data_IF_633470207391
#
_entry.id   IF_633470207391
#
_cell.length_a   1.000
_cell.length_b   1.000
_cell.length_c   1.000
_cell.angle_alpha   90.00
_cell.angle_beta   90.00
_cell.angle_gamma   90.00
#
_symmetry.space_group_name_H-M   'P 1'
#
loop_
_entity.id
_entity.type
_entity.pdbx_description
1 polymer ?
#
# COMPACT_ATOMS: atom_id res chain seq x y z
N UNK A 1 -10.22 0.62 -8.80
CA UNK A 1 -10.98 -0.07 -8.16
C UNK A 1 -10.98 1.04 -6.94
N UNK A 2 -9.79 1.14 -6.14
CA UNK A 2 -9.55 2.33 -5.28
C UNK A 2 -9.93 3.72 -5.48
N UNK A 3 -9.78 3.74 -6.49
CA UNK A 3 -10.15 5.43 -6.67
C UNK A 3 -11.70 5.65 -6.85
N UNK A 4 -12.55 4.59 -7.31
CA UNK A 4 -13.69 4.85 -7.48
C UNK A 4 -14.53 4.52 -5.81
N UNK A 5 -13.38 4.20 -4.69
CA UNK A 5 -14.26 4.47 -3.67
C UNK A 5 -13.65 5.77 -2.86
N UNK A 6 -12.47 5.84 -2.95
CA UNK A 6 -12.19 7.34 -2.62
C UNK A 6 -12.97 8.45 -3.11
N UNK A 7 -13.37 8.42 -4.66
CA UNK A 7 -14.18 9.35 -5.19
C UNK A 7 -16.02 9.44 -4.15
N UNK A 8 -15.92 8.20 -4.04
CA UNK A 8 -17.47 8.20 -3.08
C UNK A 8 -17.35 8.43 -1.71
N UNK A 9 -16.21 8.14 -1.15
CA UNK A 9 -15.93 9.02 0.18
C UNK A 9 -15.89 10.23 0.00
N UNK A 10 -15.03 11.08 -1.03
CA UNK A 10 -15.04 12.36 -1.06
C UNK A 10 -16.53 12.56 -1.61
N UNK A 11 -17.09 12.55 -2.47
CA UNK A 11 -18.81 12.80 -2.35
C UNK A 11 -19.64 12.95 -1.42
N UNK A 12 -19.60 11.88 -0.17
CA UNK A 12 -19.61 11.64 0.58
C UNK A 12 -19.98 12.37 1.84
N UNK A 13 -18.40 12.69 1.61
CA UNK A 13 -17.76 14.49 2.86
C UNK A 13 -18.13 15.39 2.14
N UNK A 14 -18.38 15.81 1.00
CA UNK A 14 -18.91 17.15 0.39
C UNK A 14 -20.36 17.10 0.41
N UNK A 15 -21.36 16.14 0.66
CA UNK A 15 -22.77 16.33 0.69
C UNK A 15 -22.82 16.73 2.23
N UNK A 16 -22.13 15.61 3.56
CA UNK A 16 -21.62 15.86 4.88
C UNK A 16 -21.73 17.24 4.66
N UNK A 17 -20.74 18.12 4.43
CA UNK A 17 -20.35 19.40 4.35
C UNK A 17 -21.40 20.04 4.10
N UNK A 18 -22.09 20.00 3.21
CA UNK A 18 -23.28 20.91 2.51
C UNK A 18 -24.35 20.81 3.44
N UNK A 19 -24.71 20.06 3.83
CA UNK A 19 -25.78 19.91 4.91
C UNK A 19 -25.73 20.41 6.20
N UNK A 20 -24.18 20.54 6.81
CA UNK A 20 -24.17 21.11 8.11
C UNK A 20 -23.80 22.35 7.61
N UNK A 21 -23.60 22.97 6.38
CA UNK A 21 -22.97 24.51 6.57
C UNK A 21 -21.61 24.41 6.47
N UNK A 22 -20.73 23.79 7.21
CA UNK A 22 -19.30 23.77 7.46
C UNK A 22 -18.28 24.63 6.79
N UNK A 23 -18.02 25.69 7.44
CA UNK A 23 -16.14 26.18 6.74
C UNK A 23 -15.25 25.36 6.33
N UNK A 24 -13.94 25.63 5.65
CA UNK A 24 -13.25 24.79 5.64
C UNK A 24 -12.28 25.14 7.29
N UNK A 25 -12.24 26.26 7.79
CA UNK A 25 -11.81 26.90 8.70
C UNK A 25 -12.30 25.74 9.88
N UNK A 26 -13.93 26.06 10.17
CA UNK A 26 -14.61 24.99 11.12
C UNK A 26 -14.26 23.69 11.04
N UNK A 27 -13.58 23.07 9.58
CA UNK A 27 -13.57 21.51 9.62
C UNK A 27 -11.87 20.96 10.21
N UNK A 28 -10.88 22.47 9.75
CA UNK A 28 -9.56 22.05 10.21
C UNK A 28 -9.77 22.23 11.97
N UNK A 29 -10.18 22.79 12.69
CA UNK A 29 -10.42 23.28 13.73
C UNK A 29 -11.23 21.73 14.49
N UNK A 30 -12.11 21.18 13.94
CA UNK A 30 -12.71 19.58 13.81
C UNK A 30 -11.68 18.59 13.98
N UNK A 31 -10.98 18.70 12.84
CA UNK A 31 -9.85 18.02 13.00
C UNK A 31 -8.76 17.98 14.10
N UNK A 32 -8.26 19.48 14.53
CA UNK A 32 -7.72 19.39 15.97
C UNK A 32 -8.19 19.07 17.03
N UNK A 33 -9.61 19.32 17.14
CA UNK A 33 -10.07 18.92 18.34
C UNK A 33 -10.13 17.28 18.47
N UNK A 34 -10.09 16.73 17.34
CA UNK A 34 -9.93 15.19 17.63
C UNK A 34 -8.39 14.23 17.44
N UNK A 35 -7.47 15.57 17.66
CA UNK A 35 -6.08 15.19 18.20
C UNK A 35 -5.37 15.00 16.68
N UNK A 36 -6.16 15.29 15.26
CA UNK A 36 -5.86 15.33 13.82
C UNK A 36 -5.58 16.43 13.23
N UNK A 37 -4.16 16.34 12.44
CA UNK A 37 -3.54 17.29 12.04
C UNK A 37 -4.12 17.50 10.98
N UNK A 38 -4.71 18.44 10.16
CA UNK A 38 -5.14 18.40 8.38
C UNK A 38 -4.77 20.30 7.84
N UNK A 39 -3.78 20.58 6.94
CA UNK A 39 -3.50 22.05 6.71
C UNK A 39 -5.19 21.91 6.13
N UNK A 40 -5.15 23.59 5.93
CA UNK A 40 -6.35 24.22 5.78
C UNK A 40 -6.17 23.83 4.00
N UNK A 41 -4.96 24.30 3.41
CA UNK A 41 -4.77 23.54 2.08
C UNK A 41 -5.39 22.05 1.52
N UNK A 42 -5.08 21.54 2.20
CA UNK A 42 -5.27 20.12 1.82
C UNK A 42 -7.07 19.80 1.78
N UNK A 43 -7.33 20.73 3.08
CA UNK A 43 -8.78 20.20 3.28
C UNK A 43 -9.69 20.87 1.89
N UNK A 44 -8.87 22.69 1.58
CA UNK A 44 -9.80 22.84 0.59
C UNK A 44 -9.43 21.68 -0.92
N UNK A 45 -8.44 21.39 -1.27
CA UNK A 45 -8.48 20.37 -2.01
C UNK A 45 -9.35 19.38 -2.27
N UNK A 46 -9.36 19.16 -1.02
CA UNK A 46 -10.33 17.73 -0.75
C UNK A 46 -11.87 18.30 -1.50
N UNK A 47 -12.25 19.08 -0.97
CA UNK A 47 -13.80 20.05 -1.06
C UNK A 47 -14.17 20.61 -2.76
N UNK A 48 -12.88 21.23 -3.20
CA UNK A 48 -12.54 21.63 -4.44
C UNK A 48 -13.69 20.51 -5.43
N UNK A 49 -14.29 21.76 -6.37
CA UNK A 49 -15.02 21.13 -7.66
C UNK A 49 -13.90 20.17 -8.49
N UNK A 50 -14.52 18.60 -8.58
CA UNK A 50 -13.81 17.58 -9.61
C UNK A 50 -12.62 16.89 -8.60
N UNK A 51 -12.59 17.26 -7.19
CA UNK A 51 -11.55 16.44 -6.14
C UNK A 51 -12.14 14.87 -6.19
N UNK A 52 -13.18 14.61 -6.91
CA UNK A 52 -13.40 13.18 -6.96
C UNK A 52 -12.50 12.55 -7.93
N UNK A 53 -11.59 13.45 -8.83
CA UNK A 53 -10.99 12.79 -9.80
C UNK A 53 -9.12 12.45 -9.25
N UNK A 54 -9.12 13.05 -8.50
CA UNK A 54 -7.74 13.08 -7.81
C UNK A 54 -7.65 11.75 -6.51
N UNK A 55 -6.24 10.85 -6.28
CA UNK A 55 -5.79 10.03 -5.71
C UNK A 55 -5.66 11.09 -4.24
N UNK A 56 -6.41 10.93 -2.95
CA UNK A 56 -5.87 11.15 -1.92
C UNK A 56 -5.68 10.18 -0.99
N UNK A 57 -4.59 10.56 -0.24
CA UNK A 57 -4.26 9.66 1.12
C UNK A 57 -5.28 9.43 1.78
N UNK A 58 -5.82 8.20 2.04
CA UNK A 58 -6.86 7.62 3.25
C UNK A 58 -6.46 8.22 4.41
N UNK A 59 -5.40 7.30 5.17
CA UNK A 59 -5.42 7.89 6.81
C UNK A 59 -4.85 9.03 7.20
N UNK A 60 -3.61 10.09 5.83
CA UNK A 60 -3.30 11.13 6.47
C UNK A 60 -4.24 12.19 6.15
N UNK A 61 -5.13 12.25 5.26
CA UNK A 61 -5.93 13.22 4.90
C UNK A 61 -7.65 12.79 5.19
N UNK A 62 -7.98 11.57 4.41
CA UNK A 62 -9.52 11.53 4.27
C UNK A 62 -9.77 11.11 5.76
N UNK A 63 -9.09 10.27 6.38
CA UNK A 63 -9.45 9.85 7.67
C UNK A 63 -9.90 10.95 8.95
N UNK A 64 -8.96 11.98 8.89
CA UNK A 64 -8.79 12.91 9.96
C UNK A 64 -10.48 13.70 9.22
N UNK A 65 -10.45 13.65 7.99
CA UNK A 65 -11.93 14.71 7.76
C UNK A 65 -13.63 13.57 8.02
N UNK A 66 -13.11 12.21 7.66
CA UNK A 66 -13.95 11.32 8.21
C UNK A 66 -14.64 11.15 9.50
N UNK A 67 -13.64 11.59 10.43
CA UNK A 67 -13.47 11.38 12.03
C UNK A 67 -14.25 12.99 11.97
N UNK A 68 -13.78 13.89 11.78
CA UNK A 68 -14.48 15.21 12.19
C UNK A 68 -15.63 15.16 11.56
N UNK A 69 -16.12 15.16 10.48
CA UNK A 69 -17.62 15.22 9.98
C UNK A 69 -18.70 14.35 10.89
N UNK A 70 -18.44 13.12 10.93
CA UNK A 70 -19.34 12.37 11.48
C UNK A 70 -19.45 12.48 12.91
N UNK A 71 -18.71 13.12 13.96
CA UNK A 71 -19.18 13.19 14.92
C UNK A 71 -19.66 14.48 15.13
N UNK A 72 -20.23 15.11 14.00
CA UNK A 72 -21.06 16.60 13.77
C UNK A 72 -22.37 16.07 13.42
N UNK A 73 -22.42 15.03 12.79
CA UNK A 73 -23.74 14.42 11.68
C UNK A 73 -24.40 13.80 11.97
N UNK A 74 -26.03 13.92 11.49
CA UNK A 74 -26.79 12.82 11.78
C UNK A 74 -27.08 11.33 11.36
N UNK A 75 -27.90 10.45 11.85
CA UNK A 75 -27.30 8.88 11.78
C UNK A 75 -27.36 8.74 10.46
N UNK A 76 -28.28 9.08 9.85
CA UNK A 76 -28.27 8.35 7.97
C UNK A 76 -27.33 8.45 7.43
N UNK A 77 -26.51 9.98 6.91
CA UNK A 77 -24.96 10.63 6.93
C UNK A 77 -23.83 9.74 7.32
N UNK A 78 -24.05 9.21 8.43
CA UNK A 78 -22.72 8.42 9.40
C UNK A 78 -23.20 7.30 9.02
N UNK A 79 -23.90 6.23 8.87
CA UNK A 79 -24.19 4.85 7.88
C UNK A 79 -23.43 5.08 5.98
N UNK A 80 -24.15 5.86 5.58
CA UNK A 80 -23.51 5.88 4.35
C UNK A 80 -21.95 5.98 4.30
N UNK A 81 -21.37 7.20 5.05
CA UNK A 81 -19.83 7.19 5.02
C UNK A 81 -19.22 5.86 5.82
N UNK A 82 -20.08 5.38 6.92
CA UNK A 82 -19.36 4.05 7.17
C UNK A 82 -19.09 2.94 6.23
N UNK A 83 -20.38 2.66 5.28
CA UNK A 83 -20.41 1.70 4.03
C UNK A 83 -19.11 2.50 3.20
N UNK A 84 -19.06 3.37 2.82
CA UNK A 84 -18.16 4.06 1.94
C UNK A 84 -16.61 3.59 2.58
N UNK A 85 -16.65 4.04 3.62
CA UNK A 85 -15.56 3.64 4.08
C UNK A 85 -15.56 1.80 4.49
N UNK A 86 -16.25 1.20 4.69
CA UNK A 86 -16.07 -0.46 5.11
C UNK A 86 -15.65 -0.86 3.58
N UNK A 87 -15.98 -0.12 2.65
CA UNK A 87 -15.85 -0.96 0.98
C UNK A 87 -14.26 -0.46 0.57
N UNK A 88 -13.88 0.63 1.08
CA UNK A 88 -12.81 1.40 0.87
C UNK A 88 -11.53 0.53 1.21
N UNK A 89 -11.78 0.11 2.08
CA UNK A 89 -11.24 -0.72 3.18
C UNK A 89 -11.05 -2.30 2.82
N UNK A 90 -12.24 -2.48 2.09
CA UNK A 90 -12.19 -4.05 1.98
C UNK A 90 -11.44 -4.09 0.19
N UNK A 91 -11.68 -3.38 -0.43
CA UNK A 91 -10.90 -2.81 -2.09
C UNK A 91 -9.54 -3.08 -1.90
N UNK A 92 -9.24 -2.49 -0.13
CA UNK A 92 -8.04 -2.13 0.45
C UNK A 92 -6.93 -3.41 0.20
N UNK A 93 -7.61 -4.14 1.37
CA UNK A 93 -7.10 -5.09 1.66
C UNK A 93 -7.15 -6.25 0.37
N UNK A 94 -7.92 -6.42 -0.59
CA UNK A 94 -8.22 -6.54 -1.40
C UNK A 94 -6.71 -6.73 -2.76
N UNK A 95 -6.43 -5.52 -2.41
CA UNK A 95 -5.49 -4.92 -3.76
C UNK A 95 -3.93 -5.44 -2.93
N UNK A 96 -4.06 -5.41 -1.62
CA UNK A 96 -3.11 -5.40 -0.81
C UNK A 96 -2.47 -7.05 -0.76
N UNK A 97 -3.44 -8.06 -0.59
CA UNK A 97 -3.51 -9.10 -1.03
C UNK A 97 -2.95 -9.87 -2.40
N UNK A 98 -3.45 -9.23 -3.71
CA UNK A 98 -2.94 -9.18 -4.85
C UNK A 98 -1.51 -9.10 -5.02
N UNK A 99 -0.98 -7.85 -3.82
CA UNK A 99 0.24 -7.48 -4.28
C UNK A 99 1.13 -8.85 -3.55
N UNK A 100 0.77 -9.01 -2.15
CA UNK A 100 1.63 -9.76 -1.86
C UNK A 100 1.92 -11.29 -2.38
N UNK A 101 0.71 -11.54 -2.87
CA UNK A 101 0.65 -13.09 -3.82
C UNK A 101 1.93 -12.52 -5.11
N UNK A 102 1.65 -11.66 -5.60
CA UNK A 102 2.83 -11.14 -6.59
C UNK A 102 4.34 -11.41 -6.06
N UNK A 103 4.61 -10.91 -5.09
CA UNK A 103 5.67 -10.68 -4.29
C UNK A 103 5.94 -12.53 -3.55
N UNK A 104 5.36 -13.01 -3.76
CA UNK A 104 5.76 -14.72 -3.02
C UNK A 104 5.80 -15.32 -4.70
N UNK A 105 5.40 -14.80 -5.30
CA UNK A 105 5.51 -15.57 -6.81
C UNK A 105 6.96 -15.47 -7.27
N UNK A 106 7.29 -14.03 -7.36
CA UNK A 106 8.49 -13.52 -7.48
C UNK A 106 9.63 -13.92 -6.63
N UNK A 107 9.49 -14.00 -5.10
CA UNK A 107 10.57 -14.19 -4.18
C UNK A 107 10.59 -16.07 -4.79
N UNK A 108 9.92 -17.05 -4.95
CA UNK A 108 9.55 -18.18 -5.14
C UNK A 108 10.64 -18.61 -6.12
N UNK A 109 10.15 -17.62 -7.54
CA UNK A 109 11.35 -17.82 -9.24
C UNK A 109 12.79 -17.12 -8.65
N UNK A 110 12.52 -16.56 -8.14
CA UNK A 110 14.19 -15.73 -7.47
C UNK A 110 14.68 -17.25 -6.71
N UNK A 111 14.25 -17.75 -5.43
CA UNK A 111 15.08 -18.75 -4.93
C UNK A 111 15.26 -19.90 -5.60
N UNK A 112 14.34 -20.90 -7.00
CA UNK A 112 14.45 -21.30 -7.63
C UNK A 112 15.66 -21.33 -8.78
N UNK A 113 16.09 -19.50 -9.00
CA UNK A 113 16.97 -19.02 -10.02
C UNK A 113 18.03 -19.83 -9.08
N UNK A 114 18.22 -18.99 -7.96
CA UNK A 114 19.40 -19.44 -6.96
C UNK A 114 20.21 -20.45 -6.58
N UNK A 115 19.06 -21.67 -6.45
CA UNK A 115 19.34 -22.91 -5.97
C UNK A 115 19.91 -23.83 -7.53
N UNK A 116 19.78 -23.23 -8.95
CA UNK A 116 19.99 -23.73 -10.14
C UNK A 116 21.50 -23.11 -10.59
N UNK A 117 21.51 -21.65 -10.20
CA UNK A 117 22.72 -21.29 -9.87
C UNK A 117 23.99 -21.86 -8.80
N UNK A 118 23.37 -22.39 -7.87
CA UNK A 118 24.27 -23.20 -6.70
C UNK A 118 24.27 -24.49 -7.21
N UNK A 119 23.57 -25.16 -7.96
CA UNK A 119 23.66 -26.67 -8.28
C UNK A 119 24.89 -26.71 -9.53
N UNK A 120 24.81 -25.26 -10.50
CA UNK A 120 25.68 -25.54 -11.37
C UNK A 120 26.90 -24.96 -10.42
N UNK A 121 27.15 -24.03 -10.03
CA UNK A 121 28.67 -23.76 -9.47
C UNK A 121 29.45 -24.61 -8.72
N UNK A 122 28.38 -25.67 -7.71
CA UNK A 122 29.05 -27.34 -6.87
C UNK A 122 29.63 -27.93 -8.28
N UNK A 123 28.58 -27.77 -9.02
CA UNK A 123 29.43 -28.91 -10.24
C UNK A 123 30.37 -28.26 -11.04
N UNK A 124 30.44 -27.23 -10.85
CA UNK A 124 32.15 -26.49 -11.59
C UNK A 124 33.41 -26.84 -10.09
N UNK A 125 32.62 -26.84 -8.82
CA UNK A 125 33.72 -26.91 -7.93
C UNK A 125 34.16 -28.81 -7.88
N UNK A 126 33.11 -29.12 -7.78
CA UNK A 126 33.28 -30.85 -8.30
C UNK A 126 34.16 -30.92 -9.01
N UNK A 127 33.73 -30.82 -10.07
CA UNK A 127 35.13 -30.73 -11.27
C UNK A 127 36.30 -30.20 -11.71
N UNK A 128 36.43 -29.04 -10.94
CA UNK A 128 37.56 -28.21 -10.35
C UNK A 128 38.44 -29.05 -9.73
N UNK A 129 38.14 -29.65 -8.22
CA UNK A 129 38.37 -30.55 -7.26
C UNK A 129 38.88 -32.10 -8.23
N UNK A 130 38.24 -32.46 -9.00
CA UNK A 130 38.80 -33.89 -9.59
C UNK A 130 40.53 -33.58 -10.71
N UNK A 131 39.90 -32.35 -11.15
CA UNK A 131 41.10 -31.80 -12.04
C UNK A 131 42.26 -31.49 -10.81
N UNK A 132 42.07 -31.13 -9.95
CA UNK A 132 43.15 -30.65 -8.98
C UNK A 132 43.78 -32.17 -8.57
N UNK A 133 42.88 -33.05 -8.24
CA UNK A 133 43.32 -34.15 -7.91
C UNK A 133 44.02 -34.85 -8.70
N UNK A 134 43.60 -35.09 -10.15
CA UNK A 134 44.52 -35.86 -11.17
C UNK A 134 45.89 -35.20 -11.32
N UNK A 135 45.72 -33.95 -11.38
CA UNK A 135 47.12 -33.26 -11.38
C UNK A 135 48.22 -33.38 -10.25
N UNK A 136 47.72 -33.56 -8.66
CA UNK A 136 48.89 -33.73 -7.58
C UNK A 136 48.43 -34.79 -8.16
N UNK A 137 48.41 -36.32 -8.19
CA UNK A 137 48.38 -37.19 -8.54
C UNK A 137 49.33 -37.43 -9.76
N UNK A 138 49.20 -37.14 -10.63
CA UNK A 138 49.93 -36.96 -12.15
C UNK A 138 51.57 -35.97 -11.51
N UNK A 139 51.55 -34.85 -10.63
CA UNK A 139 53.44 -34.35 -10.29
C UNK A 139 53.85 -35.35 -9.16
N UNK A 140 52.74 -36.62 -8.22
CA UNK A 140 53.49 -37.35 -7.55
C UNK A 140 53.95 -38.88 -8.35
N UNK A 141 53.03 -38.81 -9.36
CA UNK A 141 53.74 -40.19 -9.81
C UNK A 141 55.37 -39.90 -11.05
N UNK A 142 54.91 -38.39 -11.87
CA UNK A 142 56.16 -38.08 -12.37
C UNK A 142 57.64 -37.63 -11.37
N UNK A 143 57.03 -37.35 -10.09
CA UNK A 143 58.76 -37.44 -9.33
C UNK A 143 59.05 -39.12 -9.07
N UNK A 144 58.48 -39.73 -9.29
CA UNK A 144 58.75 -40.93 -8.63
C UNK A 144 59.55 -41.80 -10.31
#
# INVERSE_FOLDING_TARGET
MLQKRISEIIRNLKRVRQEDGLSISEIVNLCEKNGESVSETTVKKVFADGSEAFGFNYESTLKPLINALLKAHEETAETDMMISVAEFKAAKIKDLEAQISRMEESYKRRIEFLKQQIEIKDERIDKRDEMISKLIDSIIKGEG
#
